data_IF_488851619972
#
_entry.id   IF_488851619972
#
_cell.length_a   1.000
_cell.length_b   1.000
_cell.length_c   1.000
_cell.angle_alpha   90.00
_cell.angle_beta   90.00
_cell.angle_gamma   90.00
#
_symmetry.space_group_name_H-M   'P 1'
#
loop_
_entity.id
_entity.type
_entity.pdbx_description
1 polymer ?
#
# COMPACT_ATOMS: atom_id res chain seq x y z
N UNK A 1 -8.19 16.20 -25.17
CA UNK A 1 -7.50 14.76 -24.32
C UNK A 1 -6.24 16.11 -23.88
N UNK A 2 -6.15 16.14 -22.50
CA UNK A 2 -5.11 16.76 -22.15
C UNK A 2 -3.86 15.57 -22.33
N UNK A 3 -2.24 16.45 -22.28
CA UNK A 3 -0.97 16.16 -22.90
C UNK A 3 -0.86 15.20 -21.52
N UNK A 4 0.07 14.51 -20.94
CA UNK A 4 0.60 14.22 -19.87
C UNK A 4 1.76 14.97 -19.92
N UNK A 5 1.70 15.44 -18.77
CA UNK A 5 2.52 16.20 -18.29
C UNK A 5 4.17 15.62 -18.08
N UNK A 6 4.82 16.70 -18.37
CA UNK A 6 6.59 16.30 -18.54
C UNK A 6 6.84 15.86 -16.98
N UNK A 7 6.22 16.48 -16.13
CA UNK A 7 6.20 15.64 -14.96
C UNK A 7 5.89 14.32 -14.86
N UNK A 8 4.84 14.05 -15.10
CA UNK A 8 4.31 12.55 -15.11
C UNK A 8 5.16 11.49 -15.97
N UNK A 9 5.68 11.83 -17.13
CA UNK A 9 6.38 11.35 -17.99
C UNK A 9 7.97 11.28 -17.43
N UNK A 10 8.30 12.23 -16.87
CA UNK A 10 9.70 11.60 -15.59
C UNK A 10 9.43 10.70 -14.50
N UNK A 11 8.10 10.94 -14.05
CA UNK A 11 8.06 10.03 -13.17
C UNK A 11 8.37 8.67 -13.31
N UNK A 12 7.57 7.91 -13.96
CA UNK A 12 7.89 6.66 -14.35
C UNK A 12 9.23 6.32 -14.99
N UNK A 13 9.77 7.22 -15.43
CA UNK A 13 11.32 6.50 -16.20
C UNK A 13 12.45 6.45 -15.30
N UNK A 14 12.78 4.89 -15.39
CA UNK A 14 13.62 4.46 -14.99
C UNK A 14 13.25 4.21 -13.31
N UNK A 15 12.04 3.72 -13.43
CA UNK A 15 11.19 3.85 -11.93
C UNK A 15 11.30 2.19 -11.49
N UNK A 16 11.78 1.73 -10.58
CA UNK A 16 11.66 0.57 -9.77
C UNK A 16 10.97 0.49 -9.15
N UNK A 17 9.74 -0.19 -8.80
CA UNK A 17 8.66 -0.47 -7.73
C UNK A 17 9.25 -1.48 -6.82
N UNK A 18 9.41 -1.21 -5.60
CA UNK A 18 9.74 -2.26 -4.62
C UNK A 18 8.86 -2.06 -3.82
N UNK A 19 8.50 -3.56 -3.49
CA UNK A 19 7.30 -3.91 -2.61
C UNK A 19 7.95 -4.41 -1.44
N UNK A 20 7.04 -3.90 -0.08
CA UNK A 20 6.79 -3.85 0.90
C UNK A 20 5.77 -4.63 1.52
N UNK A 21 4.53 -4.05 0.51
CA UNK A 21 3.15 -4.86 0.93
C UNK A 21 2.94 -4.83 2.23
N UNK A 22 2.36 -5.37 2.77
CA UNK A 22 1.92 -6.15 4.27
C UNK A 22 2.66 -7.18 4.71
N UNK A 23 3.95 -7.16 4.48
CA UNK A 23 5.23 -8.04 5.06
C UNK A 23 5.50 -7.51 6.08
N UNK A 24 5.18 -6.61 6.58
CA UNK A 24 5.19 -5.90 8.41
C UNK A 24 4.49 -6.50 9.11
N UNK A 25 3.14 -7.69 8.69
CA UNK A 25 2.48 -8.24 9.30
C UNK A 25 1.91 -7.86 10.62
N UNK A 26 1.48 -6.32 10.59
CA UNK A 26 0.91 -5.58 11.54
C UNK A 26 2.33 -4.71 12.27
N UNK A 27 3.35 -5.75 12.53
CA UNK A 27 4.82 -4.81 13.37
C UNK A 27 5.53 -3.40 12.29
N UNK A 28 5.42 -2.84 13.46
CA UNK A 28 5.56 -1.29 12.61
C UNK A 28 7.22 -1.27 12.89
N UNK A 29 7.57 -1.59 13.70
CA UNK A 29 9.05 -1.48 13.43
C UNK A 29 9.83 -2.59 12.29
N UNK A 30 8.94 -3.71 12.69
CA UNK A 30 9.26 -4.64 10.74
C UNK A 30 9.19 -3.86 9.85
N UNK A 31 8.12 -3.10 9.50
CA UNK A 31 7.17 -2.14 8.43
C UNK A 31 8.36 -1.18 8.45
N UNK A 32 9.00 -0.13 9.03
CA UNK A 32 9.91 0.91 9.38
C UNK A 32 11.59 -0.12 8.62
N UNK A 33 11.77 -1.15 9.17
CA UNK A 33 12.60 -1.72 8.94
C UNK A 33 13.18 -1.84 7.16
N UNK A 34 11.43 -2.87 6.67
CA UNK A 34 11.80 -2.95 5.01
C UNK A 34 12.02 -2.00 4.66
N UNK A 35 11.33 -0.45 5.13
CA UNK A 35 11.39 0.70 4.11
C UNK A 35 13.14 1.30 4.33
N UNK A 36 13.68 1.03 5.48
CA UNK A 36 14.70 1.68 5.41
C UNK A 36 16.00 0.58 4.59
N UNK A 37 15.71 -0.54 4.87
CA UNK A 37 16.71 -1.63 4.15
C UNK A 37 16.62 -1.56 2.50
N UNK A 38 15.75 -0.77 1.90
CA UNK A 38 14.97 -0.82 0.41
C UNK A 38 15.68 0.44 0.30
N UNK A 39 15.09 1.48 1.00
CA UNK A 39 15.87 2.79 0.37
C UNK A 39 17.43 2.66 0.92
N UNK A 40 18.00 1.90 1.90
CA UNK A 40 19.60 2.31 2.27
C UNK A 40 20.01 1.49 0.87
N UNK A 41 19.13 0.11 -0.03
CA UNK A 41 19.78 -0.14 -0.92
C UNK A 41 19.92 0.47 -2.44
N UNK A 42 18.71 1.31 -2.71
CA UNK A 42 18.32 2.42 -3.45
C UNK A 42 19.54 3.53 -3.64
N UNK A 43 19.29 4.14 -2.07
CA UNK A 43 20.80 5.12 -2.09
C UNK A 43 21.88 4.60 -2.44
N UNK A 44 22.24 3.53 -1.94
CA UNK A 44 23.88 3.18 -2.63
C UNK A 44 24.27 2.81 -3.52
N UNK A 45 22.86 2.26 -4.52
CA UNK A 45 23.20 2.37 -5.87
C UNK A 45 22.79 3.35 -6.69
N UNK A 46 22.63 4.48 -6.67
CA UNK A 46 21.71 5.61 -6.96
C UNK A 46 20.09 4.90 -7.84
N UNK A 47 19.43 4.02 -6.90
CA UNK A 47 18.24 3.74 -8.07
C UNK A 47 17.02 4.37 -8.09
N UNK A 48 16.48 4.97 -8.74
CA UNK A 48 15.32 5.53 -8.70
C UNK A 48 14.12 4.77 -8.25
N UNK A 49 13.10 4.85 -7.07
CA UNK A 49 12.41 3.82 -6.56
C UNK A 49 11.16 4.01 -5.73
N UNK A 50 10.13 3.69 -6.45
CA UNK A 50 9.00 3.66 -5.23
C UNK A 50 8.96 2.21 -4.66
N UNK A 51 8.69 2.86 -2.97
CA UNK A 51 7.70 1.67 -2.37
C UNK A 51 7.04 1.49 -2.33
N UNK A 52 6.42 0.57 -2.61
CA UNK A 52 4.58 0.18 -2.57
C UNK A 52 4.35 -0.99 -1.23
N UNK A 53 3.06 0.18 -0.34
CA UNK A 53 2.73 -0.72 0.35
C UNK A 53 1.34 -0.73 0.19
N UNK A 54 0.83 -0.69 0.80
CA UNK A 54 -0.80 -1.86 0.59
C UNK A 54 -1.83 -1.73 1.42
N UNK A 55 -2.61 -0.27 1.01
CA UNK A 55 -3.76 0.03 2.31
C UNK A 55 -5.13 -0.56 2.58
N UNK A 56 -5.21 -1.06 3.50
CA UNK A 56 -6.85 -1.73 3.29
C UNK A 56 -7.13 -1.61 4.96
N UNK A 57 -8.65 -0.92 4.88
CA UNK A 57 -9.56 -0.82 5.86
C UNK A 57 -10.59 -2.23 6.15
N UNK A 58 -10.42 -3.07 6.97
CA UNK A 58 -11.17 -4.01 7.07
C UNK A 58 -12.64 -3.90 7.15
N UNK A 59 -13.10 -3.01 7.68
CA UNK A 59 -14.54 -2.71 8.20
C UNK A 59 -15.20 -2.64 6.50
N UNK A 60 -14.51 -1.38 5.82
CA UNK A 60 -15.18 -1.53 4.20
C UNK A 60 -15.23 -2.67 3.58
N UNK A 61 -13.12 -3.38 3.55
CA UNK A 61 -13.02 -4.59 2.83
C UNK A 61 -13.79 -6.06 2.67
N UNK A 62 -14.33 -6.18 3.96
CA UNK A 62 -15.52 -7.46 4.28
C UNK A 62 -16.46 -7.21 4.15
N UNK A 63 -16.95 -7.39 3.01
CA UNK A 63 -18.50 -8.00 2.79
C UNK A 63 -19.45 -8.12 4.17
N UNK A 64 -20.29 -7.28 3.77
CA UNK A 64 -21.56 -7.19 5.12
C UNK A 64 -21.84 -8.97 5.16
N UNK A 65 -22.49 -9.84 4.15
CA UNK A 65 -22.53 -11.46 4.66
C UNK A 65 -21.71 -12.20 4.90
N UNK A 66 -20.28 -11.52 5.09
CA UNK A 66 -19.25 -12.36 5.71
C UNK A 66 -18.95 -12.04 7.17
N UNK A 67 -20.01 -11.04 7.39
CA UNK A 67 -19.57 -10.38 9.10
C UNK A 67 -20.32 -10.80 9.51
N UNK A 68 -19.88 -12.14 10.15
CA UNK A 68 -20.87 -12.52 11.62
C UNK A 68 -21.63 -13.70 11.13
N UNK A 69 -21.41 -14.07 10.03
CA UNK A 69 -22.38 -15.19 9.50
C UNK A 69 -21.82 -16.71 9.96
N UNK A 70 -22.29 -17.11 10.59
CA UNK A 70 -22.24 -18.49 10.82
C UNK A 70 -21.89 -19.54 9.45
N UNK A 71 -22.34 -19.28 8.09
CA UNK A 71 -22.02 -20.14 7.14
C UNK A 71 -20.86 -19.66 6.37
N UNK A 72 -20.20 -18.76 6.77
CA UNK A 72 -19.10 -18.37 6.15
C UNK A 72 -17.81 -19.24 6.46
N UNK A 73 -17.79 -19.60 5.08
CA UNK A 73 -16.29 -20.50 4.93
C UNK A 73 -14.90 -20.32 5.68
N UNK A 74 -14.64 -21.67 6.40
CA UNK A 74 -13.75 -21.30 7.04
C UNK A 74 -12.27 -21.01 6.54
N UNK A 75 -12.21 -21.42 5.06
CA UNK A 75 -10.73 -20.37 4.26
C UNK A 75 -11.13 -19.12 4.44
N UNK A 76 -12.38 -18.68 4.19
CA UNK A 76 -12.68 -16.92 3.94
C UNK A 76 -12.30 -16.03 5.12
N UNK A 77 -13.29 -16.81 6.79
CA UNK A 77 -12.52 -16.69 8.16
C UNK A 77 -11.15 -16.47 8.23
N UNK A 78 -10.52 -17.40 8.22
CA UNK A 78 -8.63 -17.53 8.31
C UNK A 78 -8.04 -16.60 7.84
N UNK A 79 -9.07 -16.35 6.09
CA UNK A 79 -8.18 -15.35 4.99
C UNK A 79 -8.97 -13.59 6.29
N UNK A 80 -9.64 -13.46 6.20
CA UNK A 80 -10.23 -12.32 7.41
C UNK A 80 -9.50 -11.97 8.66
N UNK A 81 -9.26 -12.78 9.36
CA UNK A 81 -8.64 -13.19 10.42
C UNK A 81 -7.01 -12.64 10.30
N UNK A 82 -6.73 -13.51 9.49
CA UNK A 82 -5.19 -13.27 8.85
C UNK A 82 -4.90 -11.62 8.58
N UNK A 83 -5.81 -11.17 8.00
CA UNK A 83 -5.50 -9.67 7.26
C UNK A 83 -6.01 -8.88 8.24
N UNK A 84 -6.77 -8.89 8.90
CA UNK A 84 -6.99 -8.09 10.50
C UNK A 84 -5.72 -8.12 11.23
N UNK A 85 -5.33 -9.01 11.52
CA UNK A 85 -4.31 -8.72 12.31
C UNK A 85 -2.91 -8.15 11.65
N UNK A 86 -3.02 -7.73 10.43
CA UNK A 86 -1.84 -6.95 9.76
C UNK A 86 -2.19 -5.27 9.35
N UNK A 87 -3.65 -5.47 9.76
CA UNK A 87 -4.13 -3.76 9.39
C UNK A 87 -3.09 -2.97 10.34
N UNK A 88 -3.11 -2.21 9.84
CA UNK A 88 -2.41 -0.60 10.74
C UNK A 88 -3.32 0.41 10.80
N UNK A 89 -3.38 1.48 11.75
CA UNK A 89 -4.03 2.73 11.85
C UNK A 89 -3.39 3.15 11.03
N UNK A 90 -4.11 4.09 10.37
CA UNK A 90 -4.18 5.84 9.81
C UNK A 90 -2.65 6.34 9.77
N UNK A 91 -2.49 6.54 11.57
CA UNK A 91 -1.00 7.24 11.69
C UNK A 91 0.35 6.11 11.87
N UNK A 92 -0.18 5.07 11.99
CA UNK A 92 0.54 4.12 11.39
C UNK A 92 1.00 4.16 9.56
N UNK A 93 0.25 3.71 9.14
CA UNK A 93 0.32 3.92 7.48
C UNK A 93 0.97 5.73 7.67
N UNK A 94 0.49 7.04 7.96
CA UNK A 94 1.48 8.26 7.60
C UNK A 94 2.65 8.01 8.69
N UNK A 95 2.89 7.64 9.38
CA UNK A 95 4.60 6.54 9.57
C UNK A 95 5.26 6.12 8.98
N UNK A 96 5.00 5.52 8.06
CA UNK A 96 5.30 4.58 7.29
C UNK A 96 5.44 5.31 5.38
N UNK A 97 4.77 6.25 5.22
CA UNK A 97 5.05 7.14 4.02
C UNK A 97 6.06 7.85 4.37
N UNK A 98 5.79 8.46 5.56
CA UNK A 98 7.09 9.87 5.83
C UNK A 98 8.14 9.25 5.95
N UNK A 99 8.46 7.32 6.35
CA UNK A 99 9.38 6.75 6.06
C UNK A 99 10.20 6.89 4.78
N UNK A 100 9.24 6.21 3.70
CA UNK A 100 9.47 6.25 2.63
C UNK A 100 10.08 7.14 2.11
N UNK A 101 9.26 8.56 2.22
CA UNK A 101 10.27 9.93 1.95
C UNK A 101 11.18 10.55 2.26
N UNK A 102 11.48 10.05 3.40
CA UNK A 102 13.15 10.66 4.51
C UNK A 102 13.67 9.44 3.90
N UNK A 103 13.32 8.37 3.39
CA UNK A 103 14.67 7.44 2.54
C UNK A 103 14.80 8.21 0.84
N UNK A 104 14.37 9.05 0.43
CA UNK A 104 14.16 9.23 -0.74
C UNK A 104 13.86 8.89 -1.92
N UNK A 105 12.78 7.78 -1.50
CA UNK A 105 11.70 7.29 -2.23
C UNK A 105 10.44 7.46 -2.24
N UNK A 106 9.63 7.05 -3.59
CA UNK A 106 8.35 7.59 -3.97
C UNK A 106 7.48 7.04 -3.16
N UNK A 107 6.82 7.20 -2.25
CA UNK A 107 5.46 6.73 -1.61
C UNK A 107 4.48 5.98 -3.03
N UNK A 108 4.06 4.96 -2.76
CA UNK A 108 3.09 4.27 -3.38
C UNK A 108 2.16 3.44 -2.37
N UNK A 109 1.08 2.77 -3.01
CA UNK A 109 -0.01 2.07 -2.55
C UNK A 109 -0.84 1.59 -3.58
N UNK A 110 -1.04 -0.13 -3.01
CA UNK A 110 -2.75 -0.42 -3.33
C UNK A 110 -3.68 -0.24 -2.58
N UNK A 111 -4.59 0.31 -2.51
CA UNK A 111 -5.44 0.26 -1.62
C UNK A 111 -6.12 -0.65 -2.20
N UNK A 112 -7.61 -1.13 -1.21
CA UNK A 112 -8.25 -2.29 -1.80
C UNK A 112 -9.52 -1.89 -1.01
N UNK A 113 -10.02 -0.43 -0.75
CA UNK A 113 -11.59 0.24 -0.87
C UNK A 113 -11.30 1.37 -0.49
N UNK A 114 -12.31 2.20 -0.89
CA UNK A 114 -12.55 3.53 -1.17
C UNK A 114 -11.56 4.54 0.26
N UNK A 115 -12.27 3.94 1.48
CA UNK A 115 -11.15 5.24 2.09
C UNK A 115 -9.50 4.82 2.10
N UNK A 116 -9.31 3.85 1.64
CA UNK A 116 -7.93 3.07 1.37
C UNK A 116 -6.99 4.21 0.52
N UNK A 117 -8.42 4.31 -0.65
CA UNK A 117 -7.93 5.27 -1.77
C UNK A 117 -7.95 7.18 -1.09
N UNK A 118 -8.73 7.41 -0.34
CA UNK A 118 -8.59 8.72 0.41
C UNK A 118 -7.60 8.83 1.13
N UNK A 119 -6.93 8.24 2.06
CA UNK A 119 -5.66 8.01 2.17
C UNK A 119 -4.68 7.99 1.34
N UNK A 120 -4.56 7.79 0.28
CA UNK A 120 -3.67 7.67 -0.60
C UNK A 120 -3.96 9.16 -0.92
N UNK A 121 -5.03 9.53 -1.74
CA UNK A 121 -4.74 11.30 -1.68
C UNK A 121 -4.61 12.02 -0.79
N UNK A 122 -4.66 11.88 0.53
CA UNK A 122 -4.53 12.73 1.67
C UNK A 122 -3.49 12.44 2.36
N UNK A 123 -2.38 11.42 2.19
CA UNK A 123 -0.88 11.45 2.20
C UNK A 123 -0.62 12.40 0.69
N UNK A 124 -0.81 12.56 -0.16
CA UNK A 124 -0.01 13.03 -1.34
C UNK A 124 0.94 11.95 -1.78
N UNK A 125 -0.01 10.74 -2.19
CA UNK A 125 0.82 9.51 -3.11
C UNK A 125 0.94 9.95 -4.76
N UNK A 126 2.28 10.17 -5.29
CA UNK A 126 1.75 10.42 -6.36
C UNK A 126 1.60 9.37 -7.38
N UNK A 127 1.40 7.91 -6.98
CA UNK A 127 1.18 6.75 -7.76
C UNK A 127 0.78 5.74 -6.60
N UNK A 128 -0.45 5.37 -7.28
CA UNK A 128 -1.50 4.51 -6.88
C UNK A 128 -2.02 3.20 -7.83
N UNK A 129 -1.76 2.23 -7.30
CA UNK A 129 -2.03 1.09 -7.74
C UNK A 129 -3.17 -0.03 -7.79
N UNK A 130 -4.04 -0.33 -9.09
CA UNK A 130 -5.23 -1.08 -9.24
C UNK A 130 -5.07 -2.46 -8.71
N UNK A 131 -5.49 -2.90 -8.18
CA UNK A 131 -5.34 -4.33 -7.54
C UNK A 131 -5.68 -5.23 -8.65
N UNK A 132 -4.96 -5.96 -9.06
CA UNK A 132 -5.12 -7.23 -10.16
C UNK A 132 -6.98 -8.03 -9.87
N UNK A 133 -7.20 -7.64 -8.71
CA UNK A 133 -8.46 -8.40 -8.45
C UNK A 133 -9.27 -7.14 -8.75
N UNK A 134 -9.65 -6.26 -9.02
CA UNK A 134 -10.42 -5.21 -8.80
C UNK A 134 -10.15 -4.47 -9.93
N UNK A 135 -9.56 -4.87 -11.59
CA UNK A 135 -9.41 -4.79 -12.42
C UNK A 135 -10.92 -4.63 -13.31
N UNK A 136 -11.84 -5.50 -13.05
CA UNK A 136 -12.90 -6.35 -13.47
C UNK A 136 -13.88 -5.85 -12.74
N UNK A 137 -13.91 -5.51 -11.53
CA UNK A 137 -14.85 -5.08 -10.43
C UNK A 137 -15.73 -4.09 -10.61
N UNK A 138 -17.41 -3.65 -11.29
CA UNK A 138 -17.56 -2.68 -11.86
C UNK A 138 -19.03 -2.35 -11.39
#
# INVERSE_FOLDING_TARGET
>A
METVSQRDKNLFENLFVLEAANNHNGNMEKGLKIIQDHGQVCRQNNIKAAIKLQFRKMESFVHPDFKGNERTDKKALNYINKTEKKALTKENYQILVDKVKAMGCIPMSTPFDEESVDLCVEFDMPIIKIASSDMNDW
#
